data_IF_081837049238
#
_entry.id   IF_081837049238
#
_cell.length_a   1.000
_cell.length_b   1.000
_cell.length_c   1.000
_cell.angle_alpha   90.00
_cell.angle_beta   90.00
_cell.angle_gamma   90.00
#
_symmetry.space_group_name_H-M   'P 1'
#
loop_
_entity.id
_entity.type
_entity.pdbx_description
1 polymer ?
#
# COMPACT_ATOMS: atom_id res chain seq x y z
N UNK A 1 -43.00 8.36 32.23
CA UNK A 1 -42.41 7.60 31.67
C UNK A 1 -42.86 7.35 30.51
N UNK A 2 -42.06 7.67 29.46
CA UNK A 2 -42.28 7.10 28.01
C UNK A 2 -40.97 7.47 27.43
N UNK A 3 -40.29 6.33 27.65
CA UNK A 3 -38.68 6.02 27.02
C UNK A 3 -38.72 6.43 25.00
N UNK A 4 -38.39 6.84 24.56
CA UNK A 4 -38.35 6.79 22.91
C UNK A 4 -36.75 7.11 22.62
N UNK A 5 -36.38 6.45 21.46
CA UNK A 5 -35.40 6.49 20.66
C UNK A 5 -34.07 7.43 21.04
N UNK A 6 -32.51 6.64 20.81
CA UNK A 6 -32.48 5.63 19.80
C UNK A 6 -30.96 5.14 19.95
N UNK A 7 -30.57 4.10 20.36
CA UNK A 7 -28.78 3.72 20.22
C UNK A 7 -28.87 4.24 18.82
N UNK A 8 -28.18 5.27 18.57
CA UNK A 8 -27.16 5.51 17.05
C UNK A 8 -26.32 5.40 17.54
N UNK A 9 -25.68 3.63 17.05
CA UNK A 9 -24.40 3.76 17.33
C UNK A 9 -23.96 3.78 16.09
N UNK A 10 -22.69 4.50 16.00
CA UNK A 10 -22.09 5.42 15.09
C UNK A 10 -21.76 4.26 13.99
N UNK A 11 -22.34 3.91 12.59
CA UNK A 11 -21.46 2.95 11.79
C UNK A 11 -20.42 3.44 11.61
N UNK A 12 -19.07 3.08 11.18
CA UNK A 12 -17.60 3.41 10.87
C UNK A 12 -18.22 4.62 9.41
N UNK A 13 -17.81 5.82 8.97
CA UNK A 13 -17.90 6.46 7.94
C UNK A 13 -17.01 6.10 6.79
N UNK A 14 -18.01 5.63 5.92
CA UNK A 14 -17.28 5.15 4.60
C UNK A 14 -16.19 5.41 4.01
N UNK A 15 -15.04 5.24 4.15
CA UNK A 15 -13.73 5.92 3.70
C UNK A 15 -13.67 7.39 2.68
N UNK A 16 -12.93 8.01 2.80
CA UNK A 16 -13.35 8.85 1.94
C UNK A 16 -12.65 8.69 0.53
N UNK A 17 -13.29 8.90 -0.47
CA UNK A 17 -12.91 9.29 -1.85
C UNK A 17 -11.63 9.31 -2.07
N UNK A 18 -10.71 10.43 -1.45
CA UNK A 18 -9.56 10.74 -1.43
C UNK A 18 -8.90 9.84 -0.78
N UNK A 19 -8.90 9.42 0.22
CA UNK A 19 -8.26 8.34 1.31
C UNK A 19 -8.11 7.27 0.49
N UNK A 20 -9.38 6.42 -0.11
CA UNK A 20 -9.31 5.36 -0.98
C UNK A 20 -8.44 5.67 -2.70
N UNK A 21 -8.55 6.65 -2.60
CA UNK A 21 -7.34 6.77 -3.92
C UNK A 21 -5.97 7.33 -3.19
N UNK A 22 -5.97 7.77 -2.67
CA UNK A 22 -4.25 8.05 -1.90
C UNK A 22 -3.97 6.19 -2.08
N UNK A 23 -4.60 5.31 -1.12
CA UNK A 23 -4.44 4.38 -0.53
C UNK A 23 -3.85 3.42 -1.89
N UNK A 24 -5.17 3.65 -2.94
CA UNK A 24 -4.86 2.82 -4.42
C UNK A 24 -3.46 3.15 -5.21
N UNK A 25 -3.13 4.74 -4.87
CA UNK A 25 -1.70 5.03 -5.20
C UNK A 25 -0.35 4.46 -4.83
N UNK A 26 -1.06 4.41 -3.39
CA UNK A 26 0.35 3.27 -2.63
C UNK A 26 0.52 2.52 -3.29
N UNK A 27 -0.38 1.31 -3.34
CA UNK A 27 -0.60 0.02 -4.09
C UNK A 27 0.15 -0.23 -5.17
N UNK A 28 -0.06 0.82 -6.23
CA UNK A 28 0.59 1.10 -7.20
C UNK A 28 2.10 1.22 -7.65
N UNK A 29 2.51 2.01 -6.59
CA UNK A 29 3.07 2.43 -6.79
C UNK A 29 4.51 1.55 -6.00
N UNK A 30 3.73 0.84 -5.06
CA UNK A 30 4.50 -0.41 -4.26
C UNK A 30 4.60 -2.05 -5.44
N UNK A 31 4.21 -2.01 -6.53
CA UNK A 31 3.90 -2.66 -7.53
C UNK A 31 4.51 -2.16 -8.24
N UNK A 32 4.70 -1.05 -8.84
CA UNK A 32 5.92 -0.84 -10.15
C UNK A 32 7.37 -1.04 -9.49
N UNK A 33 7.64 -0.34 -7.79
CA UNK A 33 8.33 -0.75 -7.22
C UNK A 33 8.99 -2.13 -7.26
N UNK A 34 8.52 -2.61 -6.57
CA UNK A 34 8.56 -4.61 -7.25
C UNK A 34 8.97 -5.49 -8.14
N UNK A 35 8.48 -4.74 -9.47
CA UNK A 35 8.58 -4.99 -10.81
C UNK A 35 10.17 -4.56 -11.29
N UNK A 36 10.71 -3.19 -10.71
CA UNK A 36 12.20 -2.73 -11.29
C UNK A 36 13.09 -3.47 -9.89
N UNK A 37 12.73 -3.40 -8.76
CA UNK A 37 13.48 -4.09 -7.59
C UNK A 37 13.90 -5.66 -8.46
N UNK A 38 13.02 -6.58 -8.58
CA UNK A 38 13.01 -7.65 -9.08
C UNK A 38 13.47 -7.54 -10.40
N UNK A 39 13.52 -6.94 -11.70
CA UNK A 39 13.66 -7.15 -12.72
C UNK A 39 15.05 -6.05 -13.22
N UNK A 40 15.70 -5.03 -12.35
CA UNK A 40 17.08 -4.64 -12.34
C UNK A 40 17.74 -4.38 -11.21
N UNK A 41 17.19 -4.99 -9.83
CA UNK A 41 17.99 -4.53 -8.53
C UNK A 41 18.22 -3.09 -7.99
N UNK A 42 18.16 -2.68 -6.73
CA UNK A 42 18.04 -2.03 -6.06
C UNK A 42 19.21 -0.50 -6.35
N UNK A 43 20.12 -0.97 -6.94
CA UNK A 43 20.79 0.07 -7.30
C UNK A 43 20.56 0.90 -8.99
N UNK A 44 20.59 -0.03 -9.77
CA UNK A 44 19.55 0.62 -10.72
C UNK A 44 18.40 1.41 -10.78
N UNK A 45 17.75 1.40 -9.64
CA UNK A 45 16.66 1.63 -9.17
C UNK A 45 16.60 3.21 -9.10
N UNK A 46 15.39 4.23 -9.68
CA UNK A 46 15.34 5.40 -9.14
C UNK A 46 14.38 5.95 -8.96
N UNK A 47 13.94 7.15 -8.18
CA UNK A 47 12.73 7.67 -7.96
C UNK A 47 11.92 7.95 -9.33
N UNK A 48 12.70 8.42 -10.08
CA UNK A 48 11.90 9.08 -11.43
C UNK A 48 11.61 7.72 -12.62
N UNK A 49 12.16 6.48 -12.42
CA UNK A 49 11.79 5.78 -13.29
C UNK A 49 10.43 4.71 -12.48
N UNK A 50 10.33 4.46 -11.08
CA UNK A 50 9.53 4.36 -10.58
C UNK A 50 8.16 5.10 -10.67
N UNK A 51 8.56 6.78 -10.76
CA UNK A 51 7.28 7.31 -11.00
C UNK A 51 6.84 7.65 -12.68
N UNK A 52 7.62 6.97 -13.66
CA UNK A 52 7.48 7.01 -14.96
C UNK A 52 6.87 5.68 -14.96
N UNK A 53 7.15 4.55 -14.42
CA UNK A 53 6.42 3.09 -14.87
C UNK A 53 4.76 3.24 -14.16
N UNK A 54 4.81 3.84 -12.92
CA UNK A 54 3.07 3.73 -12.53
C UNK A 54 2.39 5.21 -13.36
N UNK A 55 3.25 6.04 -13.89
CA UNK A 55 2.09 7.14 -14.52
C UNK A 55 2.23 8.38 -13.74
N UNK A 56 2.87 9.03 -12.99
CA UNK A 56 2.49 9.89 -11.90
C UNK A 56 4.07 11.18 -11.99
N UNK A 57 3.40 12.24 -11.54
CA UNK A 57 4.28 12.83 -11.37
C UNK A 57 5.12 12.67 -10.27
N UNK A 58 6.28 13.10 -10.34
CA UNK A 58 7.80 12.53 -9.72
C UNK A 58 7.22 13.22 -7.86
N UNK A 59 6.76 14.58 -8.03
CA UNK A 59 6.48 15.37 -6.67
C UNK A 59 5.34 14.39 -6.13
N UNK A 60 4.27 13.77 -7.46
CA UNK A 60 3.04 13.16 -6.35
C UNK A 60 3.49 11.99 -5.94
N UNK A 61 4.77 11.48 -6.60
CA UNK A 61 5.76 10.04 -5.25
C UNK A 61 5.77 10.42 -4.47
N UNK A 62 6.39 11.73 -4.07
CA UNK A 62 6.87 12.22 -3.21
C UNK A 62 6.36 12.64 -1.88
N UNK A 63 4.69 12.62 -2.33
CA UNK A 63 3.76 12.97 -1.18
C UNK A 63 3.51 11.34 -0.71
N UNK A 64 3.45 10.15 -1.24
CA UNK A 64 3.93 8.90 -0.68
C UNK A 64 5.07 8.54 -0.43
N UNK A 65 6.23 8.37 -0.73
CA UNK A 65 7.52 7.95 -0.38
C UNK A 65 8.58 9.37 -0.39
N UNK A 66 9.45 9.21 0.67
CA UNK A 66 10.34 9.85 1.02
C UNK A 66 11.76 9.64 -0.43
N UNK A 67 11.99 8.36 0.03
CA UNK A 67 13.32 7.56 -0.92
C UNK A 67 12.84 6.20 -1.62
N UNK A 68 14.23 5.93 -2.78
CA UNK A 68 13.89 4.86 -3.02
C UNK A 68 13.96 3.62 -1.97
N UNK A 69 14.81 3.92 -0.53
CA UNK A 69 15.30 3.12 0.56
C UNK A 69 13.91 2.95 1.25
N UNK A 70 12.85 3.73 1.52
CA UNK A 70 11.63 3.84 1.72
C UNK A 70 10.73 2.81 0.86
N UNK A 71 10.55 3.25 -0.13
CA UNK A 71 10.13 2.16 -1.16
C UNK A 71 10.33 0.69 -0.97
N UNK A 72 11.58 0.66 -1.10
CA UNK A 72 12.38 -0.97 -0.76
C UNK A 72 12.22 -1.37 -0.13
N UNK A 73 12.10 -0.71 1.07
CA UNK A 73 11.86 -1.38 2.74
C UNK A 73 10.29 -1.72 2.71
N UNK A 74 9.41 -0.85 2.27
CA UNK A 74 7.92 -1.18 2.42
C UNK A 74 7.18 -2.00 1.33
N UNK A 75 7.75 -2.09 0.59
CA UNK A 75 8.16 -3.55 -0.46
C UNK A 75 8.16 -4.88 0.43
N UNK A 76 9.48 -4.80 0.88
CA UNK A 76 9.48 -6.35 1.59
C UNK A 76 8.60 -6.11 2.77
N UNK A 77 8.53 -5.18 3.43
CA UNK A 77 7.48 -5.72 4.40
C UNK A 77 6.18 -5.89 4.35
N UNK A 78 5.76 -5.21 3.08
CA UNK A 78 4.23 -6.19 2.48
C UNK A 78 4.72 -7.84 1.76
N UNK A 79 5.84 -7.86 1.36
CA UNK A 79 6.06 -9.25 1.09
C UNK A 79 6.03 -9.90 2.43
N UNK A 80 6.75 -9.30 3.11
CA UNK A 80 7.15 -10.54 4.20
C UNK A 80 5.46 -10.44 5.04
N UNK A 81 4.64 -9.29 4.81
CA UNK A 81 3.30 -9.56 5.43
C UNK A 81 2.74 -10.89 4.71
N UNK A 82 2.76 -10.97 3.12
CA UNK A 82 1.74 -11.32 2.30
C UNK A 82 2.33 -13.09 2.59
N UNK A 83 3.73 -12.89 3.22
CA UNK A 83 4.17 -14.69 3.08
C UNK A 83 3.56 -14.58 4.73
N UNK A 84 3.60 -13.97 5.62
CA UNK A 84 2.92 -14.46 6.80
C UNK A 84 1.54 -15.17 6.93
N UNK A 85 1.10 -14.12 6.18
CA UNK A 85 -0.78 -14.47 5.87
C UNK A 85 -1.05 -15.59 5.49
N UNK A 86 -0.08 -16.08 4.14
CA UNK A 86 0.35 -17.35 3.41
C UNK A 86 0.19 -18.82 3.96
N UNK A 87 1.48 -18.23 4.86
CA UNK A 87 1.35 -19.76 5.96
C UNK A 87 0.68 -19.49 6.99
N UNK A 88 0.20 -18.47 7.42
CA UNK A 88 -1.28 -18.84 8.35
C UNK A 88 -2.55 -19.70 7.98
N UNK A 89 -2.19 -19.42 6.68
CA UNK A 89 -3.54 -20.23 5.87
C UNK A 89 -3.38 -21.66 5.06
N UNK A 90 -2.29 -22.02 5.97
CA UNK A 90 -1.72 -23.34 5.67
C UNK A 90 -2.86 -23.96 6.12
N UNK A 91 -3.10 -24.90 6.16
CA UNK A 91 -3.76 -26.43 6.72
C UNK A 91 -3.02 -26.97 7.50
N UNK A 92 -3.15 -27.20 9.33
CA UNK A 92 -1.95 -27.94 9.67
C UNK A 92 -1.48 -29.58 9.16
N UNK A 93 -2.40 -29.86 8.36
CA UNK A 93 -1.68 -30.83 7.45
C UNK A 93 -1.07 -31.32 6.14
N UNK A 94 0.24 -31.21 6.01
CA UNK A 94 0.78 -31.08 4.52
C UNK A 94 0.80 -32.82 4.30
#
# INVERSE_FOLDING_TARGET
MHSTHDASALAPARKSFRATQFEAREEAILDATNRLLSGRGYELMSMDDIAAEVGIAKGSLYKHFASKDALAVAVMLRLLRRTSEALDALPESL
#
